data_IF_395726376242
#
_entry.id   IF_395726376242
#
_cell.length_a   1.000
_cell.length_b   1.000
_cell.length_c   1.000
_cell.angle_alpha   90.00
_cell.angle_beta   90.00
_cell.angle_gamma   90.00
#
_symmetry.space_group_name_H-M   'P 1'
#
loop_
_entity.id
_entity.type
_entity.pdbx_description
1 polymer ?
#
# COMPACT_ATOMS: atom_id res chain seq x y z
N UNK A 1 1.67 -0.12 -2.33
CA UNK A 1 1.66 1.77 -2.87
C UNK A 1 2.06 2.09 -3.83
N UNK A 2 0.85 2.81 -4.41
CA UNK A 2 1.33 3.26 -5.72
C UNK A 2 2.06 5.00 -5.68
N UNK A 3 3.49 4.66 -6.02
CA UNK A 3 3.91 5.73 -5.78
C UNK A 3 5.08 5.42 -6.81
N UNK A 4 6.29 6.93 -7.32
CA UNK A 4 6.55 7.19 -8.56
C UNK A 4 8.04 5.76 -8.85
N UNK A 5 7.55 4.94 -7.73
CA UNK A 5 8.68 4.17 -7.82
C UNK A 5 8.13 3.16 -8.59
N UNK A 6 6.88 2.35 -8.23
CA UNK A 6 6.43 1.68 -8.96
C UNK A 6 5.71 2.08 -10.31
N UNK A 7 5.32 3.53 -10.86
CA UNK A 7 5.51 3.84 -12.20
C UNK A 7 6.71 3.43 -12.87
N UNK A 8 7.69 3.95 -12.31
CA UNK A 8 8.99 3.88 -13.10
C UNK A 8 9.52 2.22 -13.30
N UNK A 9 8.85 1.68 -12.14
CA UNK A 9 9.73 -0.27 -12.23
C UNK A 9 8.50 -0.85 -13.35
N UNK A 10 6.98 -0.41 -13.55
CA UNK A 10 6.36 -0.78 -14.48
C UNK A 10 6.98 -0.39 -16.07
N UNK A 11 7.20 0.81 -16.23
CA UNK A 11 7.84 1.39 -17.28
C UNK A 11 8.86 0.51 -17.86
N UNK A 12 9.93 0.37 -16.80
CA UNK A 12 11.12 -0.80 -17.43
C UNK A 12 10.79 -1.91 -17.63
N UNK A 13 10.47 -2.45 -16.57
CA UNK A 13 9.89 -4.01 -16.43
C UNK A 13 8.66 -4.38 -17.84
N UNK A 14 7.81 -3.71 -17.69
CA UNK A 14 6.72 -4.07 -18.69
C UNK A 14 6.35 -2.95 -19.42
N UNK A 15 6.91 -2.79 -20.21
CA UNK A 15 6.91 -1.29 -21.37
C UNK A 15 5.71 -1.18 -22.17
N UNK A 16 5.40 -2.83 -22.42
CA UNK A 16 4.26 -3.40 -23.29
C UNK A 16 2.63 -3.41 -22.44
N UNK A 17 2.92 -3.31 -21.31
CA UNK A 17 1.54 -3.95 -20.80
C UNK A 17 1.53 -3.48 -19.31
N UNK A 18 1.62 -2.45 -19.16
CA UNK A 18 1.88 -1.50 -17.80
C UNK A 18 0.61 -1.47 -17.10
N UNK A 19 -0.94 -1.21 -17.60
CA UNK A 19 -1.91 -1.60 -17.54
C UNK A 19 -2.21 -2.53 -16.79
N UNK A 20 -2.14 -3.50 -17.56
CA UNK A 20 -2.41 -5.13 -16.95
C UNK A 20 -1.81 -5.61 -15.86
N UNK A 21 -0.13 -5.34 -16.23
CA UNK A 21 0.58 -5.43 -14.69
C UNK A 21 0.44 -4.51 -13.42
N UNK A 22 -0.31 -3.42 -13.66
CA UNK A 22 -0.90 -2.42 -12.64
C UNK A 22 -1.87 -2.73 -12.26
N UNK A 23 -3.02 -3.41 -12.73
CA UNK A 23 -4.23 -4.36 -12.18
C UNK A 23 -3.91 -5.43 -11.42
N UNK A 24 -2.63 -6.48 -11.91
CA UNK A 24 -2.46 -7.80 -12.02
C UNK A 24 -2.17 -7.52 -10.07
N UNK A 25 -0.93 -6.39 -9.69
CA UNK A 25 -0.30 -5.47 -8.85
C UNK A 25 -1.51 -5.26 -7.82
N UNK A 26 -2.23 -4.28 -8.51
CA UNK A 26 -3.14 -4.10 -7.48
C UNK A 26 -4.28 -5.22 -6.97
N UNK A 27 -5.04 -6.31 -7.75
CA UNK A 27 -5.51 -7.46 -7.23
C UNK A 27 -4.38 -8.44 -6.54
N UNK A 28 -3.30 -8.34 -5.74
CA UNK A 28 -2.92 -8.85 -4.93
C UNK A 28 -2.71 -8.46 -3.50
N UNK A 29 -3.42 -7.14 -3.49
CA UNK A 29 -3.79 -6.82 -2.07
C UNK A 29 -5.45 -7.55 -2.21
N UNK A 30 -5.97 -8.27 -1.53
CA UNK A 30 -7.18 -8.26 -0.74
C UNK A 30 -8.25 -7.42 -1.59
N UNK A 31 -8.30 -5.96 -0.82
CA UNK A 31 -8.63 -5.00 -0.89
C UNK A 31 -9.06 -4.36 -2.98
N UNK A 32 -8.13 -5.40 -3.38
CA UNK A 32 -8.27 -4.86 -5.07
C UNK A 32 -7.95 -3.95 -5.56
N UNK A 33 -6.82 -3.30 -4.75
CA UNK A 33 -6.11 -1.87 -4.93
C UNK A 33 -5.21 -1.34 -4.77
N UNK A 34 -3.93 -0.76 -5.33
CA UNK A 34 -2.86 -0.22 -4.58
C UNK A 34 -3.39 1.20 -3.68
N UNK A 35 -2.97 1.11 -2.36
CA UNK A 35 -3.22 2.11 -1.28
C UNK A 35 -2.27 3.41 -1.86
N UNK A 36 -2.97 5.11 -1.68
CA UNK A 36 -1.83 5.65 -2.00
C UNK A 36 -1.03 6.87 -1.10
N UNK A 37 -0.12 7.09 -1.22
CA UNK A 37 0.96 7.84 -0.21
C UNK A 37 -0.24 8.16 0.88
N UNK A 38 -1.01 8.81 1.05
CA UNK A 38 -1.72 9.80 1.70
C UNK A 38 -2.39 8.63 2.92
N UNK A 39 -2.38 7.54 2.62
CA UNK A 39 -3.24 6.89 3.41
C UNK A 39 -1.98 6.17 4.19
N UNK A 40 -0.79 6.30 3.97
CA UNK A 40 0.02 5.97 4.74
C UNK A 40 0.36 6.80 5.72
N UNK A 41 0.36 8.40 5.55
CA UNK A 41 0.22 9.81 6.32
C UNK A 41 -0.98 9.94 6.75
N UNK A 42 -2.31 9.37 6.60
CA UNK A 42 -2.86 9.65 7.66
C UNK A 42 -3.25 8.33 8.74
N UNK A 43 -2.07 7.15 8.96
CA UNK A 43 -2.30 6.51 9.94
C UNK A 43 -0.86 7.28 11.09
N UNK A 44 -0.11 7.78 9.99
CA UNK A 44 1.38 8.24 10.66
C UNK A 44 0.67 9.19 11.58
N UNK A 45 0.01 10.10 10.75
CA UNK A 45 -1.02 11.54 11.79
C UNK A 45 -1.81 10.72 13.07
N UNK A 46 -2.55 9.63 12.51
CA UNK A 46 -3.37 9.28 14.02
C UNK A 46 -2.24 8.86 15.04
N UNK A 47 -1.10 8.21 15.00
CA UNK A 47 -0.37 7.66 16.05
C UNK A 47 0.19 8.74 16.13
N UNK A 48 0.64 9.86 15.78
CA UNK A 48 1.13 11.12 16.01
C UNK A 48 0.27 11.82 16.76
N UNK A 49 -0.63 11.71 17.38
CA UNK A 49 -2.06 12.34 17.86
C UNK A 49 -2.35 12.07 19.22
N UNK A 50 -2.79 12.64 20.05
CA UNK A 50 -3.07 12.62 21.62
C UNK A 50 -3.82 11.44 21.55
N UNK A 51 -4.91 11.24 20.52
CA UNK A 51 -5.74 10.05 20.91
C UNK A 51 -5.01 8.97 20.79
N UNK A 52 -3.63 8.69 20.04
CA UNK A 52 -2.98 7.34 20.04
C UNK A 52 -1.43 6.81 21.25
N UNK A 53 -2.44 8.55 22.69
CA UNK A 53 -0.94 8.41 23.50
C UNK A 53 -0.84 6.83 24.22
N UNK A 54 -1.46 5.97 24.14
CA UNK A 54 -0.95 4.82 24.63
C UNK A 54 -0.70 3.36 24.13
N UNK A 55 -0.86 3.82 22.73
CA UNK A 55 -0.26 3.10 21.35
C UNK A 55 1.14 2.80 21.41
N UNK A 56 2.20 1.91 21.53
CA UNK A 56 3.71 1.82 21.46
C UNK A 56 3.98 0.48 21.21
N UNK A 57 5.29 0.41 20.69
CA UNK A 57 5.61 -1.08 20.39
C UNK A 57 5.39 -1.99 19.71
N UNK A 58 3.87 -1.58 18.75
CA UNK A 58 2.95 -2.35 17.35
C UNK A 58 3.69 -2.28 16.45
N UNK A 59 3.48 -3.10 15.48
CA UNK A 59 3.72 -3.01 14.08
C UNK A 59 2.35 -2.84 13.41
N UNK A 60 1.77 -2.08 12.39
CA UNK A 60 0.32 -1.88 11.69
C UNK A 60 0.65 -1.88 10.59
N UNK A 61 0.16 -3.16 9.41
CA UNK A 61 -0.05 -3.12 8.51
C UNK A 61 -1.07 -2.80 7.66
N UNK A 62 -0.42 -1.95 6.98
CA UNK A 62 -1.37 -1.54 5.73
C UNK A 62 -0.89 -1.51 4.34
N UNK A 63 -1.03 -2.88 4.10
CA UNK A 63 -0.94 -3.67 3.01
C UNK A 63 -2.38 -4.15 1.99
N UNK A 64 -3.56 -3.44 2.64
CA UNK A 64 -4.54 -3.92 2.09
C UNK A 64 -5.13 -5.15 1.99
N UNK A 65 -4.82 -6.07 3.11
CA UNK A 65 -5.01 -7.23 3.97
C UNK A 65 -4.42 -8.48 3.15
N UNK A 66 -2.96 -7.47 2.42
CA UNK A 66 -2.42 -8.63 1.79
C UNK A 66 -1.33 -10.08 2.58
N UNK A 67 -0.87 -9.42 3.74
CA UNK A 67 -0.29 -10.63 4.84
C UNK A 67 -1.53 -11.39 5.69
N UNK A 68 -3.08 -10.93 5.91
CA UNK A 68 -3.66 -11.92 6.41
C UNK A 68 -5.00 -12.29 5.56
N UNK A 69 -5.81 -11.86 4.53
CA UNK A 69 -6.43 -12.76 4.13
C UNK A 69 -6.15 -12.99 2.56
N UNK A 70 -4.39 -13.25 2.11
CA UNK A 70 -4.43 -14.28 0.99
C UNK A 70 -3.96 -15.28 1.38
N UNK A 71 -4.64 -16.65 1.40
CA UNK A 71 -4.76 -17.73 1.83
C UNK A 71 -4.18 -18.71 0.55
#
# INVERSE_FOLDING_TARGET
VHTPFVDGFLQKNYPDNIDEMFEKLSKTQPIGRMAKPEEVGALALYLCSDEASFITGCDYPIDGGFTTLNN
#
